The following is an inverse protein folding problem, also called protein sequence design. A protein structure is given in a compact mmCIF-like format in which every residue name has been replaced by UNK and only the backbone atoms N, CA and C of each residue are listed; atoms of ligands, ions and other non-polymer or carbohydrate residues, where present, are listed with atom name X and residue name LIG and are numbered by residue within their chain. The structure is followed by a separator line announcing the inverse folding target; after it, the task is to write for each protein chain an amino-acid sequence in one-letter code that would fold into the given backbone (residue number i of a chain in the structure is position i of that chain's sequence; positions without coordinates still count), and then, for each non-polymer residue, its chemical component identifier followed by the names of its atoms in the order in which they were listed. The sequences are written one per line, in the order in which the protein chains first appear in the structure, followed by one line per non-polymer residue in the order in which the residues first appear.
data_IF_908152974422
#
_entry.id   IF_908152974422
#
_cell.length_a   1.000
_cell.length_b   1.000
_cell.length_c   1.000
_cell.angle_alpha   90.00
_cell.angle_beta   90.00
_cell.angle_gamma   90.00
#
_symmetry.space_group_name_H-M   'P 1'
#
loop_
_entity.id
_entity.type
_entity.pdbx_description
1 polymer ?
#
# COMPACT_ATOMS: atom_id res chain seq x y z
N UNK A 1 -6.23 13.80 1.02
CA UNK A 1 -6.47 12.92 2.30
C UNK A 1 -7.21 13.31 3.15
N UNK A 2 -6.59 14.47 4.38
CA UNK A 2 -6.85 15.54 5.20
C UNK A 2 -8.52 15.93 5.26
N UNK A 3 -9.05 16.50 4.33
CA UNK A 3 -10.08 16.97 3.81
C UNK A 3 -11.45 16.09 5.03
N UNK A 4 -11.87 15.26 3.89
CA UNK A 4 -12.70 14.15 3.93
C UNK A 4 -12.63 13.63 6.14
N UNK A 5 -11.50 13.19 6.72
CA UNK A 5 -11.47 12.99 8.09
C UNK A 5 -11.80 14.27 8.92
N UNK A 6 -11.43 15.59 8.51
CA UNK A 6 -11.89 16.72 9.07
C UNK A 6 -13.31 16.99 8.99
N UNK A 7 -14.05 16.84 7.61
CA UNK A 7 -14.77 16.74 7.43
C UNK A 7 -16.04 15.62 8.65
N UNK A 8 -15.90 14.56 8.36
CA UNK A 8 -16.33 13.72 9.09
C UNK A 8 -16.47 14.28 10.72
N UNK A 9 -15.45 14.65 11.27
CA UNK A 9 -15.22 15.44 12.92
C UNK A 9 -16.07 16.37 12.66
N UNK A 10 -16.49 17.47 11.83
CA UNK A 10 -16.70 18.39 12.05
C UNK A 10 -18.54 18.33 11.70
N UNK A 11 -18.77 17.14 10.86
CA UNK A 11 -20.25 17.51 10.80
C UNK A 11 -20.60 16.35 12.00
N UNK A 12 -20.04 15.05 12.32
CA UNK A 12 -20.45 14.56 14.14
C UNK A 12 -20.42 15.36 15.06
N UNK A 13 -19.63 16.87 15.15
CA UNK A 13 -19.73 17.50 15.80
C UNK A 13 -21.05 18.73 15.96
N UNK A 14 -22.00 18.63 15.04
CA UNK A 14 -23.10 19.61 14.53
C UNK A 14 -24.24 19.29 15.16
N UNK A 15 -24.95 20.32 15.97
CA UNK A 15 -26.05 19.63 16.46
C UNK A 15 -27.43 19.10 15.19
N UNK A 16 -27.71 18.23 16.06
CA UNK A 16 -28.86 17.90 14.98
C UNK A 16 -29.72 18.18 14.47
N UNK A 17 -30.66 19.40 15.37
CA UNK A 17 -31.07 20.63 14.52
C UNK A 17 -30.73 21.67 13.45
N UNK A 18 -29.22 21.15 13.19
CA UNK A 18 -28.47 22.06 12.46
C UNK A 18 -28.37 21.24 11.26
N UNK A 19 -28.51 20.01 11.07
CA UNK A 19 -28.46 19.11 10.16
C UNK A 19 -29.11 19.25 8.90
N UNK A 20 -29.00 19.95 8.46
CA UNK A 20 -30.10 20.33 6.56
C UNK A 20 -28.58 20.09 5.69
N UNK A 21 -29.37 20.25 4.37
CA UNK A 21 -28.57 19.87 3.30
C UNK A 21 -27.80 21.19 3.09
N UNK A 22 -28.28 22.31 2.78
CA UNK A 22 -27.35 23.46 2.66
C UNK A 22 -26.38 23.82 4.01
N UNK A 23 -26.69 23.52 4.84
CA UNK A 23 -25.29 23.41 6.23
C UNK A 23 -24.40 22.20 5.94
N UNK A 24 -24.93 20.89 5.21
CA UNK A 24 -24.05 19.83 4.86
C UNK A 24 -22.84 20.33 3.88
N UNK A 25 -23.52 20.96 2.79
CA UNK A 25 -22.66 21.72 1.44
C UNK A 25 -21.62 22.59 1.87
N UNK A 26 -22.60 23.50 2.94
CA UNK A 26 -21.97 24.84 2.98
C UNK A 26 -20.18 24.22 4.14
N UNK A 27 -20.59 23.26 5.17
CA UNK A 27 -19.61 22.68 5.82
C UNK A 27 -18.31 22.06 4.83
N UNK A 28 -18.93 21.32 3.39
CA UNK A 28 -18.35 20.83 2.94
C UNK A 28 -17.10 21.87 2.43
N UNK A 29 -17.87 22.63 1.86
CA UNK A 29 -16.62 23.00 0.85
C UNK A 29 -15.96 24.48 1.83
N UNK A 30 -16.38 24.46 3.13
CA UNK A 30 -15.49 25.19 4.93
C UNK A 30 -14.38 24.66 4.43
N UNK A 31 -14.45 23.31 4.44
CA UNK A 31 -13.29 22.54 4.98
C UNK A 31 -12.41 22.27 3.95
N UNK A 32 -12.98 21.99 2.58
CA UNK A 32 -11.86 21.77 1.47
C UNK A 32 -11.43 23.23 1.68
N UNK A 33 -11.91 24.77 1.36
CA UNK A 33 -11.37 25.76 1.67
C UNK A 33 -10.33 25.74 2.81
N UNK A 34 -10.43 25.31 3.71
CA UNK A 34 -9.47 25.82 5.00
C UNK A 34 -8.42 24.86 4.77
N UNK A 35 -8.28 23.13 3.81
CA UNK A 35 -7.75 22.13 3.89
C UNK A 35 -6.67 22.24 2.89
N UNK A 36 -7.57 22.10 1.49
CA UNK A 36 -6.70 22.43 0.56
C UNK A 36 -6.62 23.31 0.00
N UNK A 37 -6.89 24.84 0.60
CA UNK A 37 -6.69 25.78 -0.30
C UNK A 37 -7.72 26.55 -0.74
N UNK A 38 -9.06 25.61 -1.45
CA UNK A 38 -9.70 26.22 -2.33
C UNK A 38 -10.71 24.63 -2.53
N UNK A 39 -11.81 25.28 -3.46
CA UNK A 39 -12.73 24.26 -3.68
C UNK A 39 -12.11 22.80 -4.85
N UNK A 40 -12.68 21.64 -4.59
CA UNK A 40 -11.91 20.79 -5.08
C UNK A 40 -12.63 20.59 -6.95
N UNK A 41 -11.80 20.20 -7.60
CA UNK A 41 -12.43 20.33 -9.08
C UNK A 41 -13.32 18.59 -9.06
N UNK A 42 -12.95 17.83 -7.60
CA UNK A 42 -13.57 16.90 -7.43
C UNK A 42 -13.83 17.29 -5.93
N UNK A 43 -15.40 17.78 -5.49
CA UNK A 43 -15.91 18.17 -4.43
C UNK A 43 -16.07 17.09 -3.49
N UNK A 44 -15.70 17.25 -2.36
CA UNK A 44 -15.83 16.59 -1.25
C UNK A 44 -17.03 15.57 -0.99
N UNK A 45 -18.04 16.36 -1.35
CA UNK A 45 -19.13 15.23 -1.42
C UNK A 45 -19.28 13.89 -2.20
N UNK A 46 -18.31 14.35 -3.34
CA UNK A 46 -18.33 13.12 -4.31
C UNK A 46 -17.89 12.06 -4.39
N UNK A 47 -17.43 11.91 -2.86
CA UNK A 47 -15.96 10.39 -2.33
C UNK A 47 -17.44 9.78 -1.98
N UNK A 48 -17.43 8.46 -2.44
CA UNK A 48 -18.31 7.86 -2.00
C UNK A 48 -18.59 7.11 -0.62
N UNK A 49 -17.52 6.87 0.38
CA UNK A 49 -17.52 6.32 1.24
C UNK A 49 -18.48 7.41 2.56
N UNK A 50 -18.11 8.58 2.38
CA UNK A 50 -19.26 9.27 3.01
C UNK A 50 -20.75 9.50 2.60
N UNK A 51 -21.36 8.97 1.79
CA UNK A 51 -22.35 8.52 1.27
C UNK A 51 -22.79 6.98 1.35
N UNK A 52 -21.76 6.41 1.76
CA UNK A 52 -22.32 5.23 1.94
C UNK A 52 -22.38 4.73 3.60
N UNK A 53 -23.69 4.11 4.45
CA UNK A 53 -24.00 3.88 5.09
C UNK A 53 -23.05 2.90 5.81
N UNK A 54 -22.22 1.77 5.50
CA UNK A 54 -21.47 0.82 5.84
C UNK A 54 -19.79 1.86 6.00
N UNK A 55 -19.31 3.40 5.30
CA UNK A 55 -18.82 3.94 6.02
C UNK A 55 -18.45 5.35 6.69
N UNK A 56 -19.04 5.33 7.84
CA UNK A 56 -19.31 6.68 8.55
C UNK A 56 -17.78 6.48 9.63
N UNK A 57 -17.05 7.95 9.32
CA UNK A 57 -16.18 7.72 9.97
C UNK A 57 -15.07 7.33 9.45
N UNK A 58 -15.11 6.58 8.35
CA UNK A 58 -13.48 5.32 7.88
C UNK A 58 -12.50 6.42 7.51
N UNK A 59 -12.65 7.33 7.01
CA UNK A 59 -11.27 8.31 6.46
C UNK A 59 -10.28 8.37 7.15
N UNK A 60 -10.39 8.33 8.63
CA UNK A 60 -9.42 8.82 9.69
C UNK A 60 -8.43 7.81 9.53
N UNK A 61 -9.20 6.45 9.05
CA UNK A 61 -7.95 5.24 9.10
C UNK A 61 -7.25 5.40 7.51
N UNK A 62 -7.00 5.79 6.93
CA UNK A 62 -6.12 5.97 5.60
C UNK A 62 -4.78 6.85 6.58
N UNK A 63 -5.32 7.90 6.98
CA UNK A 63 -4.00 9.35 7.71
C UNK A 63 -3.75 8.20 8.82
N UNK A 64 -4.16 7.22 9.71
CA UNK A 64 -3.25 6.74 10.63
C UNK A 64 -2.70 5.70 9.83
N UNK A 65 -3.22 5.03 8.92
CA UNK A 65 -2.62 4.63 8.00
C UNK A 65 -0.98 4.84 7.12
N UNK A 66 -1.12 6.31 6.70
CA UNK A 66 -0.10 6.79 5.78
C UNK A 66 1.10 7.22 7.44
N UNK A 67 0.42 7.91 8.28
CA UNK A 67 1.67 7.84 9.58
C UNK A 67 2.31 6.94 10.11
N UNK A 68 1.54 5.58 10.42
CA UNK A 68 2.17 4.40 10.43
C UNK A 68 2.90 3.45 9.25
N UNK A 69 2.80 3.79 8.27
CA UNK A 69 3.47 3.46 7.19
C UNK A 69 4.74 3.95 7.11
N UNK A 70 5.10 5.88 7.41
CA UNK A 70 6.45 6.44 7.41
C UNK A 70 7.24 5.90 8.88
N UNK A 71 6.24 6.18 10.08
CA UNK A 71 6.93 5.59 10.92
C UNK A 71 7.48 4.32 11.22
N UNK A 72 6.86 3.39 10.39
CA UNK A 72 7.60 1.74 10.00
C UNK A 72 8.85 1.43 9.24
N UNK A 73 8.50 2.73 7.86
CA UNK A 73 10.04 2.69 7.29
C UNK A 73 11.01 3.28 8.09
N UNK A 74 10.69 4.00 8.39
CA UNK A 74 12.15 4.59 9.64
C UNK A 74 12.80 3.51 10.05
N UNK A 75 12.19 3.03 11.05
CA UNK A 75 12.07 2.47 11.55
C UNK A 75 13.15 1.25 11.49
N UNK A 76 12.74 0.56 10.45
CA UNK A 76 13.53 -0.23 8.97
C UNK A 76 14.69 -0.09 8.76
N UNK A 77 14.52 1.25 8.32
CA UNK A 77 15.72 2.13 7.69
C UNK A 77 16.95 2.34 8.58
N UNK A 78 16.58 2.97 10.35
CA UNK A 78 17.45 2.77 11.23
C UNK A 78 17.75 1.13 11.80
N UNK A 79 16.71 0.70 11.35
CA UNK A 79 17.64 -0.81 12.48
C UNK A 79 17.99 -1.80 11.45
N UNK A 80 17.74 -1.53 10.28
CA UNK A 80 18.49 -2.36 9.02
C UNK A 80 19.44 -1.65 7.71
N UNK A 81 18.86 -0.71 8.02
CA UNK A 81 19.83 0.36 6.90
C UNK A 81 19.26 0.03 5.49
N UNK A 82 18.46 -0.68 5.31
CA UNK A 82 17.52 -1.21 4.06
C UNK A 82 16.17 -2.28 4.22
N UNK A 83 15.20 -1.56 3.35
CA UNK A 83 14.07 -2.42 3.80
C UNK A 83 13.85 -3.82 2.33
N UNK A 84 14.68 -3.52 1.22
CA UNK A 84 13.95 -4.18 0.05
C UNK A 84 15.00 -5.27 0.26
N UNK A 85 14.53 -7.08 -0.24
CA UNK A 85 15.57 -8.02 -0.19
C UNK A 85 16.12 -8.10 1.35
N UNK A 86 15.35 -7.62 2.47
CA UNK A 86 15.88 -7.95 3.89
C UNK A 86 14.62 -8.90 4.29
N UNK A 87 14.86 -10.03 4.82
CA UNK A 87 14.20 -10.93 5.00
C UNK A 87 13.75 -10.87 7.06
N UNK A 88 14.58 -9.75 7.37
CA UNK A 88 14.53 -9.72 8.64
C UNK A 88 13.03 -9.12 8.37
N UNK A 89 12.97 -7.57 8.11
CA UNK A 89 11.38 -7.23 7.50
C UNK A 89 10.80 -8.02 7.60
N UNK A 90 10.47 -8.93 6.50
CA UNK A 90 9.43 -9.66 6.67
C UNK A 90 9.45 -10.42 7.77
N UNK A 91 10.03 -11.03 8.57
CA UNK A 91 9.76 -11.68 10.15
C UNK A 91 9.21 -10.62 11.01
N UNK A 92 9.69 -9.30 11.26
CA UNK A 92 9.07 -8.70 12.08
C UNK A 92 7.77 -8.04 12.10
N UNK A 93 7.44 -8.07 10.21
CA UNK A 93 6.28 -7.80 10.04
C UNK A 93 5.28 -8.85 9.87
N UNK A 94 5.64 -10.27 10.01
CA UNK A 94 5.28 -11.01 10.18
C UNK A 94 4.65 -11.41 11.14
N UNK A 95 5.58 -11.47 12.22
CA UNK A 95 5.45 -11.83 13.67
C UNK A 95 4.79 -10.39 14.87
N UNK A 96 4.64 -9.11 14.42
CA UNK A 96 3.75 -8.18 15.08
C UNK A 96 2.57 -7.88 14.36
N UNK A 97 2.89 -7.41 12.94
CA UNK A 97 1.37 -6.92 12.31
C UNK A 97 0.56 -8.20 11.15
N UNK A 98 0.81 -9.28 11.32
CA UNK A 98 0.45 -10.29 10.56
C UNK A 98 -0.41 -11.50 11.34
N UNK A 99 0.43 -11.99 12.10
CA UNK A 99 0.11 -12.79 12.63
C UNK A 99 -0.69 -12.61 13.95
N UNK A 100 -0.61 -11.30 14.73
CA UNK A 100 -2.06 -11.45 15.56
C UNK A 100 -3.60 -10.52 15.24
N UNK A 101 -3.08 -10.01 14.21
CA UNK A 101 -4.44 -9.78 13.07
C UNK A 101 -5.56 -8.63 13.77
N UNK A 102 -6.44 -9.17 13.89
CA UNK A 102 -7.80 -8.22 15.32
C UNK A 102 -7.34 -8.84 16.25
N UNK A 103 -6.31 -9.44 16.62
CA UNK A 103 -6.51 -9.89 18.02
C UNK A 103 -5.17 -9.19 18.86
N UNK A 104 -5.27 -7.96 18.34
CA UNK A 104 -4.02 -6.86 19.13
C UNK A 104 -4.88 -5.08 18.02
N UNK A 105 -4.72 -4.57 19.50
CA UNK A 105 -5.36 -2.86 18.49
C UNK A 105 -4.51 -2.51 17.93
N UNK A 106 -4.92 -1.40 16.83
CA UNK A 106 -3.82 -0.58 15.69
C UNK A 106 -2.45 -0.65 16.59
N UNK A 107 -2.97 0.70 17.66
CA UNK A 107 -1.81 1.61 17.58
C UNK A 107 -1.02 0.69 18.61
N UNK A 108 -1.23 -0.26 19.29
CA UNK A 108 -0.80 -0.97 20.20
C UNK A 108 0.48 -1.80 19.00
N UNK A 109 0.04 -2.48 18.07
CA UNK A 109 1.07 -2.82 17.02
C UNK A 109 1.94 -2.34 16.52
N UNK A 110 1.56 -0.85 16.20
CA UNK A 110 2.76 -0.12 16.00
C UNK A 110 3.55 0.47 17.08
N UNK A 111 3.26 0.71 17.97
CA UNK A 111 4.29 0.91 19.66
C UNK A 111 4.73 -0.91 19.39
N UNK A 112 4.40 -1.62 19.76
CA UNK A 112 5.45 -2.80 19.38
C UNK A 112 6.48 -2.91 18.38
N UNK A 113 5.92 -2.69 17.15
CA UNK A 113 7.13 -2.77 16.42
C UNK A 113 7.88 -1.75 16.20
N UNK A 114 7.53 -0.40 16.92
CA UNK A 114 8.79 0.79 16.49
C UNK A 114 9.23 1.11 17.85
N UNK A 115 8.85 0.65 18.89
CA UNK A 115 9.11 0.63 20.35
C UNK A 115 8.55 2.43 20.45
N UNK A 116 7.66 3.00 19.82
CA UNK A 116 7.34 4.01 19.85
C UNK A 116 5.74 4.35 19.60
N UNK A 117 5.21 5.35 20.51
CA UNK A 117 3.73 5.61 20.22
C UNK A 117 3.36 6.34 18.61
N UNK A 118 2.25 5.45 17.86
CA UNK A 118 1.89 6.37 16.51
C UNK A 118 2.04 7.87 16.54
N UNK A 119 3.25 8.41 15.75
CA UNK A 119 3.54 10.27 15.85
C UNK A 119 3.46 9.79 14.16
N UNK A 120 3.18 11.51 13.93
CA UNK A 120 3.55 12.15 12.61
C UNK A 120 4.60 12.24 11.84
N UNK A 121 5.59 12.71 12.88
CA UNK A 121 6.95 13.04 12.83
C UNK A 121 7.94 12.56 11.19
N UNK A 122 7.21 11.56 11.17
CA UNK A 122 8.16 10.62 9.94
C UNK A 122 7.30 11.15 8.58
N UNK A 123 6.28 10.75 9.25
CA UNK A 123 5.15 11.86 7.57
C UNK A 123 5.70 12.81 7.53
N UNK A 124 5.63 14.07 8.29
CA UNK A 124 5.33 15.30 8.40
C UNK A 124 7.05 15.76 7.76
N UNK A 125 7.74 15.47 8.02
CA UNK A 125 9.15 15.43 8.08
C UNK A 125 9.68 14.86 6.36
N UNK A 126 8.94 14.17 5.64
CA UNK A 126 8.86 13.86 4.09
C UNK A 126 7.94 14.47 3.39
N UNK A 127 7.08 15.00 4.10
CA UNK A 127 6.18 16.63 3.62
C UNK A 127 6.73 17.68 3.12
N UNK A 128 7.79 17.89 4.31
CA UNK A 128 8.07 19.22 4.05
C UNK A 128 9.92 18.73 3.05
N UNK A 129 10.04 17.81 2.86
CA UNK A 129 11.40 17.82 1.95
C UNK A 129 10.74 18.21 0.57
N UNK A 130 11.51 19.65 0.20
CA UNK A 130 11.54 20.13 -1.33
C UNK A 130 11.87 19.32 -2.01
N UNK A 131 10.93 19.09 -2.96
CA UNK A 131 10.98 18.23 -4.37
C UNK A 131 11.68 18.16 -4.85
N UNK A 132 12.83 19.10 -5.45
CA UNK A 132 13.80 19.01 -5.71
C UNK A 132 15.16 18.58 -4.86
N UNK A 133 14.89 18.52 -4.19
CA UNK A 133 16.39 17.77 -2.92
C UNK A 133 15.23 16.31 -2.89
N UNK A 134 14.19 15.96 -2.72
CA UNK A 134 13.85 14.72 -2.83
C UNK A 134 14.05 14.08 -3.92
N UNK A 135 14.31 14.39 -5.38
CA UNK A 135 13.94 13.73 -6.14
C UNK A 135 15.94 13.80 -6.33
N UNK A 136 16.69 14.42 -6.35
CA UNK A 136 18.18 14.26 -5.98
C UNK A 136 18.34 12.81 -5.19
N UNK A 137 17.91 12.77 -4.12
CA UNK A 137 17.78 11.59 -2.95
C UNK A 137 17.73 10.23 -3.87
N UNK A 138 16.29 10.52 -4.77
CA UNK A 138 15.50 9.35 -4.82
C UNK A 138 16.53 8.94 -5.94
N UNK A 139 16.75 9.64 -6.85
CA UNK A 139 18.19 9.50 -8.40
C UNK A 139 19.29 8.71 -7.76
N UNK A 140 19.95 9.38 -6.78
CA UNK A 140 21.27 8.78 -6.01
C UNK A 140 20.50 7.14 -5.30
N UNK A 141 19.75 7.10 -4.97
CA UNK A 141 19.13 5.75 -3.98
C UNK A 141 18.85 4.58 -5.16
N UNK A 142 18.67 5.16 -6.10
CA UNK A 142 18.22 4.11 -7.35
C UNK A 142 19.55 3.59 -7.93
N UNK A 143 20.12 4.62 -8.20
CA UNK A 143 21.39 4.55 -9.00
C UNK A 143 22.09 3.22 -8.31
N UNK A 144 22.41 3.85 -7.16
CA UNK A 144 23.29 3.02 -5.71
C UNK A 144 22.69 1.44 -6.11
N UNK A 145 21.22 1.15 -6.04
CA UNK A 145 20.26 -0.03 -6.10
C UNK A 145 20.42 -1.05 -7.40
N UNK A 146 20.48 0.17 -8.46
CA UNK A 146 20.70 -0.76 -9.42
C UNK A 146 22.46 -1.22 -9.74
N UNK A 147 23.56 -0.39 -9.38
CA UNK A 147 25.10 -0.87 -9.71
C UNK A 147 25.15 -1.58 -8.16
N UNK A 148 24.34 -1.68 -7.32
CA UNK A 148 24.32 -2.96 -6.33
C UNK A 148 23.79 -4.55 -7.08
N UNK A 149 22.66 -4.17 -8.19
CA UNK A 149 21.58 -5.49 -8.44
C UNK A 149 21.28 -6.13 -7.74
N UNK A 150 20.28 -7.25 -8.06
CA UNK A 150 19.58 -8.14 -7.51
C UNK A 150 20.79 -9.33 -6.92
N UNK A 151 19.71 -9.76 -5.06
CA UNK A 151 20.37 -10.46 -4.51
C UNK A 151 20.43 -11.61 -5.93
N UNK A 152 19.19 -12.43 -6.35
CA UNK A 152 19.08 -13.50 -7.58
C UNK A 152 19.70 -12.83 -8.74
N UNK A 153 20.77 -13.40 -9.49
CA UNK A 153 20.84 -12.89 -10.86
C UNK A 153 19.95 -13.64 -11.86
N UNK A 154 19.51 -12.55 -12.90
CA UNK A 154 19.06 -13.06 -14.08
C UNK A 154 19.53 -14.21 -14.48
N UNK A 155 18.38 -15.23 -14.51
CA UNK A 155 18.38 -17.00 -15.10
C UNK A 155 18.82 -17.31 -14.28
N UNK A 156 19.42 -17.09 -12.53
CA UNK A 156 18.95 -17.79 -11.73
C UNK A 156 17.83 -18.72 -11.02
N UNK A 157 18.02 -20.12 -11.14
CA UNK A 157 16.79 -20.94 -10.57
C UNK A 157 16.35 -20.09 -9.22
N UNK A 158 14.98 -19.80 -9.18
CA UNK A 158 14.76 -19.03 -7.65
C UNK A 158 13.47 -20.47 -6.94
N UNK A 159 14.05 -20.94 -5.99
CA UNK A 159 13.11 -21.45 -5.18
C UNK A 159 12.18 -19.82 -3.71
N UNK A 160 11.33 -20.18 -3.76
CA UNK A 160 10.30 -19.34 -3.23
C UNK A 160 9.80 -19.99 -2.37
N UNK A 161 10.66 -20.97 -1.70
CA UNK A 161 9.71 -21.79 -0.41
C UNK A 161 8.75 -22.00 -0.55
N UNK A 162 7.78 -22.06 -1.58
CA UNK A 162 6.16 -22.58 -1.41
C UNK A 162 5.84 -22.98 -2.72
N UNK A 163 4.80 -23.82 -2.68
CA UNK A 163 4.39 -24.26 -3.34
C UNK A 163 3.21 -23.64 -4.31
N UNK A 164 3.28 -23.43 -5.46
CA UNK A 164 2.51 -22.59 -6.77
C UNK A 164 1.77 -23.68 -7.82
N UNK A 165 0.64 -23.33 -7.55
CA UNK A 165 -0.50 -24.04 -8.40
C UNK A 165 -0.85 -22.88 -9.72
N UNK A 166 -0.86 -23.20 -10.66
CA UNK A 166 -1.45 -22.41 -11.16
C UNK A 166 -2.76 -22.75 -12.29
N UNK A 167 -3.68 -22.26 -11.96
CA UNK A 167 -5.22 -22.96 -12.12
C UNK A 167 -6.30 -21.96 -13.15
N UNK A 168 -6.75 -22.76 -13.96
CA UNK A 168 -7.80 -22.05 -14.74
C UNK A 168 -9.15 -22.61 -14.59
N UNK A 169 -9.99 -22.08 -13.96
CA UNK A 169 -11.26 -22.63 -13.48
C UNK A 169 -10.93 -24.35 -12.39
N UNK A 170 -11.10 -24.97 -12.39
CA UNK A 170 -11.00 -26.03 -11.80
C UNK A 170 -10.11 -27.01 -12.43
N UNK A 171 -9.22 -26.60 -13.71
CA UNK A 171 -8.44 -27.21 -13.98
C UNK A 171 -6.97 -27.03 -13.22
N UNK A 172 -5.99 -27.48 -13.12
CA UNK A 172 -4.88 -27.42 -12.50
C UNK A 172 -3.34 -27.27 -13.56
N UNK A 173 -3.22 -26.24 -14.25
CA UNK A 173 -2.29 -26.10 -15.40
C UNK A 173 -0.87 -26.56 -15.38
N UNK A 174 -0.52 -26.28 -14.30
CA UNK A 174 0.75 -26.96 -13.74
C UNK A 174 0.98 -26.57 -12.22
N UNK A 175 1.93 -27.12 -11.35
CA UNK A 175 1.92 -27.40 -10.00
C UNK A 175 3.57 -27.93 -9.65
N UNK A 176 4.14 -26.55 -9.12
CA UNK A 176 5.71 -26.59 -8.99
C UNK A 176 5.90 -27.88 -8.43
N UNK A 177 5.17 -28.36 -7.07
CA UNK A 177 5.52 -30.03 -6.57
C UNK A 177 6.01 -30.84 -7.70
N UNK A 178 5.44 -31.06 -9.02
CA UNK A 178 5.58 -32.36 -10.03
C UNK A 178 6.28 -31.84 -11.17
N UNK A 179 5.93 -30.49 -11.45
CA UNK A 179 6.73 -29.64 -13.00
C UNK A 179 8.06 -29.14 -12.37
N UNK A 180 8.89 -29.88 -11.94
CA UNK A 180 10.13 -28.95 -11.67
C UNK A 180 10.18 -27.88 -11.06
N UNK A 181 9.47 -27.60 -10.26
CA UNK A 181 10.13 -26.69 -9.43
C UNK A 181 8.77 -25.26 -9.51
N UNK A 182 9.11 -24.24 -9.00
CA UNK A 182 8.43 -22.98 -9.56
C UNK A 182 9.04 -22.34 -10.78
N UNK A 183 9.72 -22.53 -11.55
CA UNK A 183 10.27 -22.48 -12.92
C UNK A 183 9.71 -23.50 -14.31
N UNK A 184 9.52 -24.70 -13.76
CA UNK A 184 9.09 -25.55 -14.87
C UNK A 184 7.61 -25.35 -14.78
N UNK A 185 6.76 -25.36 -13.08
CA UNK A 185 5.47 -24.84 -13.59
C UNK A 185 5.24 -23.67 -14.36
N UNK A 186 6.08 -22.10 -14.47
CA UNK A 186 5.83 -21.17 -15.04
C UNK A 186 6.07 -21.52 -16.43
N UNK A 187 7.18 -21.91 -16.64
CA UNK A 187 7.02 -22.61 -18.57
C UNK A 187 6.18 -23.25 -18.90
N UNK A 188 5.64 -24.49 -18.03
CA UNK A 188 4.37 -25.21 -18.53
C UNK A 188 3.41 -24.46 -18.75
N UNK A 189 3.13 -23.53 -17.59
CA UNK A 189 1.60 -22.24 -17.74
C UNK A 189 1.72 -21.53 -19.07
N UNK A 190 3.31 -20.76 -19.40
CA UNK A 190 3.26 -20.33 -20.46
C UNK A 190 3.45 -20.74 -21.76
N UNK A 191 3.85 -22.26 -21.71
CA UNK A 191 3.24 -22.85 -22.81
C UNK A 191 1.94 -23.28 -22.78
N UNK A 192 0.69 -23.04 -22.02
CA UNK A 192 -0.43 -23.55 -21.93
C UNK A 192 -1.37 -22.21 -22.61
N UNK A 193 -0.48 -21.08 -21.86
CA UNK A 193 -1.10 -19.68 -22.25
C UNK A 193 -0.96 -19.55 -24.13
N UNK A 194 0.17 -19.72 -24.02
CA UNK A 194 0.49 -19.38 -25.83
C UNK A 194 -0.21 -20.87 -26.88
N UNK A 195 -0.46 -21.78 -26.35
CA UNK A 195 -1.45 -22.45 -26.75
C UNK A 195 -2.97 -22.24 -27.10
N UNK A 196 -3.51 -21.73 -25.61
CA UNK A 196 -4.92 -21.54 -25.83
C UNK A 196 -5.34 -20.51 -26.18
N UNK A 197 -4.66 -19.44 -25.82
CA UNK A 197 -5.30 -17.75 -26.36
C UNK A 197 -4.16 -17.33 -27.57
N UNK A 198 -2.76 -17.62 -27.64
CA UNK A 198 -2.02 -17.37 -29.12
C UNK A 198 -2.19 -18.12 -29.88
N UNK A 199 -2.23 -19.93 -29.97
CA UNK A 199 -2.24 -20.31 -31.60
C UNK A 199 -2.64 -19.93 -32.85
N UNK A 200 -1.96 -19.89 -33.39
CA UNK A 200 -1.69 -19.46 -35.17
C UNK A 200 -1.61 -17.59 -34.75
N UNK A 201 -1.31 -16.79 -34.06
CA UNK A 201 -0.37 -15.72 -34.13
C UNK A 201 1.03 -15.58 -33.87
N UNK A 202 1.60 -16.81 -34.60
CA UNK A 202 3.59 -16.57 -34.60
C UNK A 202 3.82 -15.89 -35.47
N UNK A 203 3.39 -14.49 -35.78
CA UNK A 203 3.51 -13.77 -37.00
C UNK A 203 3.71 -12.04 -36.06
N UNK A 204 4.23 -12.27 -34.96
CA UNK A 204 4.62 -10.67 -34.62
C UNK A 204 5.39 -11.13 -33.18
N UNK A 205 6.83 -10.82 -32.92
CA UNK A 205 7.50 -10.03 -32.84
C UNK A 205 9.25 -11.28 -32.36
N UNK A 206 9.99 -11.40 -33.15
CA UNK A 206 11.40 -11.42 -33.08
C UNK A 206 11.97 -10.18 -31.86
#
# INVERSE_FOLDING_TARGET
MLAVPYFEKALYELPEDQLTVEALQALADQIEAKVQGGLSPRPLLSVPHILADESSCYYHGYVLAEMSVHQTRDHFIEKYGHIVDNPQVGKDLTSVYWQPGNGSMFLDLVQQLTAKPLLADAWVAKLQLPTQQLLAKQQQDYEAAVKAGPKFKTGSEIDIGMRVRLVHGDEVISDSETDGGFQGACAKFKAWVRQQYFAGKDDMAA
#
